data_IF_589695430901
#
_entry.id   IF_589695430901
#
_cell.length_a   1.000
_cell.length_b   1.000
_cell.length_c   1.000
_cell.angle_alpha   90.00
_cell.angle_beta   90.00
_cell.angle_gamma   90.00
#
_symmetry.space_group_name_H-M   'P 1'
#
loop_
_entity.id
_entity.type
_entity.pdbx_description
1 polymer ?
#
# COMPACT_ATOMS: atom_id res chain seq x y z
N UNK A 1 -22.23 0.26 16.91
CA UNK A 1 -21.89 1.42 15.68
C UNK A 1 -20.76 1.93 15.75
N UNK A 2 -20.68 2.95 17.04
CA UNK A 2 -19.34 3.51 17.22
C UNK A 2 -17.82 2.76 17.49
N UNK A 3 -17.77 1.40 18.17
CA UNK A 3 -16.80 0.69 18.08
C UNK A 3 -16.76 0.23 16.86
N UNK A 4 -17.19 0.25 15.56
CA UNK A 4 -17.04 -0.13 14.50
C UNK A 4 -16.23 1.11 13.86
N UNK A 5 -17.11 1.52 14.18
CA UNK A 5 -16.03 3.35 13.28
C UNK A 5 -14.71 3.50 13.87
N UNK A 6 -14.72 3.31 15.54
CA UNK A 6 -13.18 3.02 16.07
C UNK A 6 -12.53 2.64 15.40
N UNK A 7 -12.75 0.92 15.36
CA UNK A 7 -12.15 -0.04 14.13
C UNK A 7 -11.65 0.46 13.26
N UNK A 8 -12.27 1.39 12.54
CA UNK A 8 -11.80 1.76 10.50
C UNK A 8 -11.45 2.80 11.32
N UNK A 9 -10.94 3.86 11.87
CA UNK A 9 -10.25 4.78 12.03
C UNK A 9 -8.60 4.02 12.31
N UNK A 10 -8.45 3.11 13.01
CA UNK A 10 -7.29 2.21 13.05
C UNK A 10 -6.66 2.26 11.73
N UNK A 11 -7.30 1.62 10.73
CA UNK A 11 -7.04 1.07 9.66
C UNK A 11 -7.06 2.44 8.28
N UNK A 12 -8.18 3.78 8.35
CA UNK A 12 -8.50 4.81 7.46
C UNK A 12 -7.32 6.13 8.01
N UNK A 13 -7.15 5.92 9.02
CA UNK A 13 -5.89 7.10 9.40
C UNK A 13 -4.65 6.85 8.80
N UNK A 14 -4.06 5.76 9.21
CA UNK A 14 -2.64 5.55 8.69
C UNK A 14 -2.41 5.10 7.20
N UNK A 15 -4.02 4.93 7.00
CA UNK A 15 -4.10 4.54 5.47
C UNK A 15 -3.55 5.72 4.53
N UNK A 16 -4.59 6.96 4.83
CA UNK A 16 -4.18 8.44 4.67
C UNK A 16 -2.85 8.98 4.68
N UNK A 17 -2.42 9.13 5.76
CA UNK A 17 -1.15 9.16 6.26
C UNK A 17 0.13 8.95 5.39
N UNK A 18 -0.17 7.39 5.27
CA UNK A 18 1.38 6.82 4.50
C UNK A 18 0.92 7.40 3.17
N UNK A 19 -0.38 7.23 2.83
CA UNK A 19 -0.37 7.56 1.13
C UNK A 19 0.06 9.03 1.32
N UNK A 20 0.20 9.99 1.79
CA UNK A 20 0.29 11.02 1.51
C UNK A 20 1.98 11.46 2.10
N UNK A 21 2.42 10.99 3.21
CA UNK A 21 3.97 9.89 3.20
C UNK A 21 4.94 9.66 1.75
N UNK A 22 3.87 8.81 1.53
CA UNK A 22 4.55 8.00 0.18
C UNK A 22 4.50 8.78 -0.57
N UNK A 23 3.56 9.62 -1.40
CA UNK A 23 3.45 10.97 -2.74
C UNK A 23 4.76 11.61 -1.91
N UNK A 24 4.83 12.27 -1.23
CA UNK A 24 5.83 13.23 -0.75
C UNK A 24 7.35 12.91 -1.08
N UNK A 25 7.58 11.81 -0.23
CA UNK A 25 8.56 10.62 -0.39
C UNK A 25 9.12 10.58 -1.82
N UNK A 26 8.14 10.21 -2.66
CA UNK A 26 8.06 9.37 -3.98
C UNK A 26 8.21 10.90 -5.38
N UNK A 27 7.91 11.99 -5.00
CA UNK A 27 8.19 12.89 -5.44
C UNK A 27 9.30 13.45 -5.61
N UNK A 28 10.18 13.20 -4.23
CA UNK A 28 11.54 13.96 -4.23
C UNK A 28 12.60 12.76 -4.62
N UNK A 29 12.15 11.22 -4.69
CA UNK A 29 13.57 10.25 -4.38
C UNK A 29 13.11 9.45 -6.03
N UNK A 30 11.64 9.43 -6.69
CA UNK A 30 11.43 8.99 -7.88
C UNK A 30 11.48 7.62 -7.19
N UNK A 31 10.39 6.94 -6.32
CA UNK A 31 10.81 5.24 -5.89
C UNK A 31 10.13 4.67 -6.92
N UNK A 32 8.56 5.14 -7.74
CA UNK A 32 7.91 4.56 -8.21
C UNK A 32 8.25 3.95 -9.50
N UNK A 33 9.55 5.28 -10.15
CA UNK A 33 9.96 5.05 -11.80
C UNK A 33 11.17 4.22 -11.64
N UNK A 34 12.01 4.22 -10.30
CA UNK A 34 13.05 3.42 -10.47
C UNK A 34 12.69 2.21 -10.07
N UNK A 35 11.50 1.70 -9.40
CA UNK A 35 10.92 0.46 -9.56
C UNK A 35 10.15 0.32 -10.27
N UNK A 36 9.76 0.79 -11.02
CA UNK A 36 8.82 0.84 -12.43
C UNK A 36 9.52 -0.26 -13.43
N UNK A 37 11.02 0.92 -13.47
CA UNK A 37 12.14 -0.10 -14.06
C UNK A 37 12.99 -0.71 -14.39
N UNK A 38 12.60 -1.81 -13.44
CA UNK A 38 13.09 -2.43 -12.89
C UNK A 38 12.73 -3.94 -13.54
N UNK A 39 10.74 -3.56 -12.69
CA UNK A 39 9.92 -4.90 -13.37
C UNK A 39 10.17 -4.73 -14.76
N UNK A 40 10.38 -5.75 -15.08
CA UNK A 40 10.65 -6.58 -16.51
C UNK A 40 8.77 -6.93 -17.20
N UNK A 41 8.06 -6.25 -16.89
CA UNK A 41 6.52 -6.23 -17.27
C UNK A 41 5.88 -5.32 -18.05
N UNK A 42 5.38 -5.30 -18.88
CA UNK A 42 4.54 -3.98 -19.09
C UNK A 42 3.48 -3.33 -18.36
N UNK A 43 3.76 -1.75 -18.23
CA UNK A 43 3.60 -1.07 -17.47
C UNK A 43 1.95 -1.37 -17.12
N UNK A 44 1.38 -1.58 -18.08
CA UNK A 44 -0.33 -1.76 -17.17
C UNK A 44 -0.43 -2.75 -16.26
N UNK A 45 0.46 -3.63 -16.23
CA UNK A 45 0.45 -5.13 -15.40
C UNK A 45 0.84 -4.40 -13.99
N UNK A 46 1.63 -3.36 -13.70
CA UNK A 46 2.32 -3.16 -12.77
C UNK A 46 1.48 -2.96 -11.51
N UNK A 47 0.85 -1.86 -11.64
CA UNK A 47 -0.36 -1.61 -10.39
C UNK A 47 -1.10 -2.65 -10.21
N UNK A 48 -1.68 -3.86 -10.75
CA UNK A 48 -2.13 -4.75 -10.37
C UNK A 48 -1.16 -5.45 -9.13
N UNK A 49 0.09 -5.80 -10.56
CA UNK A 49 1.11 -6.54 -9.26
C UNK A 49 1.47 -6.47 -7.62
N UNK A 50 1.63 -4.79 -7.89
CA UNK A 50 1.87 -4.12 -6.69
C UNK A 50 0.83 -4.45 -5.60
N UNK A 51 -0.28 -4.00 -5.72
CA UNK A 51 -1.88 -4.61 -4.96
C UNK A 51 -1.58 -5.91 -4.59
N UNK A 52 -1.19 -6.73 -5.53
CA UNK A 52 -1.64 -7.96 -4.89
C UNK A 52 -0.30 -8.79 -4.45
N UNK A 53 1.03 -8.05 -4.75
CA UNK A 53 1.99 -8.00 -3.56
C UNK A 53 1.53 -7.55 -2.06
N UNK A 54 1.53 -6.05 -1.92
CA UNK A 54 0.81 -5.68 -1.10
C UNK A 54 -0.41 -6.89 -0.05
N UNK A 55 -1.76 -7.77 -0.54
CA UNK A 55 -2.76 -8.64 -0.52
C UNK A 55 -1.36 -9.93 -0.25
N UNK A 56 -0.27 -10.20 -0.25
CA UNK A 56 0.28 -11.55 -0.02
C UNK A 56 1.14 -10.87 0.94
N UNK A 57 1.44 -10.08 1.15
CA UNK A 57 2.37 -9.02 2.31
C UNK A 57 1.48 -9.48 3.35
N UNK A 58 0.15 -8.93 3.18
CA UNK A 58 -0.82 -8.39 4.84
C UNK A 58 -0.89 -10.12 5.32
N UNK A 59 -0.97 -11.04 4.10
CA UNK A 59 -1.63 -12.33 4.84
C UNK A 59 -0.35 -12.95 5.51
N UNK A 60 0.66 -12.82 4.75
CA UNK A 60 1.76 -13.35 5.53
C UNK A 60 2.06 -12.52 7.43
N UNK A 61 1.89 -11.18 7.48
CA UNK A 61 2.30 -10.35 8.12
C UNK A 61 0.92 -11.45 9.07
N UNK A 62 -0.19 -11.06 8.48
CA UNK A 62 -1.95 -11.82 9.52
C UNK A 62 -0.99 -13.18 10.15
N UNK A 63 -0.73 -14.30 9.29
CA UNK A 63 -0.37 -15.45 9.78
C UNK A 63 0.60 -14.96 11.04
N UNK A 64 2.03 -14.57 11.05
CA UNK A 64 2.96 -14.47 11.67
C UNK A 64 2.83 -13.66 12.61
N UNK A 65 1.66 -12.64 12.67
CA UNK A 65 1.62 -11.58 13.47
C UNK A 65 0.61 -11.49 14.75
N UNK A 66 -0.18 -12.77 13.98
CA UNK A 66 -1.40 -12.65 15.11
C UNK A 66 -0.96 -13.66 15.45
N UNK A 67 -0.82 -14.97 14.94
CA UNK A 67 -0.83 -16.71 15.48
C UNK A 67 0.73 -17.01 15.92
N UNK A 68 1.68 -16.56 15.60
CA UNK A 68 3.26 -16.91 16.29
C UNK A 68 3.38 -15.66 17.38
N UNK A 69 3.19 -14.31 17.17
CA UNK A 69 3.84 -13.31 17.79
C UNK A 69 2.51 -12.92 18.91
N UNK A 70 0.85 -12.81 18.98
CA UNK A 70 0.19 -12.46 19.50
C UNK A 70 -0.03 -10.74 19.36
N UNK A 71 0.56 -10.54 18.38
CA UNK A 71 0.25 -8.77 18.10
C UNK A 71 -1.07 -8.67 17.80
N UNK A 72 -1.26 -7.32 18.91
CA UNK A 72 -2.54 -7.03 18.97
C UNK A 72 -3.20 -6.42 17.78
N UNK A 73 -4.45 -6.71 17.74
CA UNK A 73 -5.36 -6.43 16.36
C UNK A 73 -5.02 -5.37 16.33
N UNK A 74 -5.24 -4.33 17.00
CA UNK A 74 -4.98 -2.68 16.51
C UNK A 74 -4.00 -2.50 16.26
N UNK A 75 -2.49 -3.38 16.36
CA UNK A 75 -1.61 -2.91 15.55
C UNK A 75 -1.36 -3.35 14.19
N UNK A 76 -2.08 -4.60 14.17
CA UNK A 76 -2.01 -4.94 13.00
C UNK A 76 -2.48 -4.40 11.72
N UNK A 77 -4.10 -3.95 12.43
CA UNK A 77 -5.03 -2.88 11.50
C UNK A 77 -4.15 -1.59 10.91
N UNK A 78 -3.22 -1.37 12.32
CA UNK A 78 -2.75 0.18 11.60
C UNK A 78 -1.61 -0.36 10.91
N UNK A 79 -0.42 -1.27 11.08
CA UNK A 79 -0.16 -2.13 10.07
C UNK A 79 -0.42 -2.17 8.49
N UNK A 80 -1.21 -3.22 7.80
CA UNK A 80 -2.23 -2.82 7.02
C UNK A 80 -2.62 -1.78 6.51
N UNK A 81 -3.11 -0.86 7.59
CA UNK A 81 -3.02 0.82 6.93
C UNK A 81 -2.41 1.07 5.72
N UNK A 82 -0.98 1.33 6.98
CA UNK A 82 0.28 1.70 6.06
C UNK A 82 0.77 1.24 4.78
N UNK A 83 0.26 -0.61 5.11
CA UNK A 83 1.23 -1.04 3.66
C UNK A 83 0.13 -0.93 2.65
N UNK A 84 -1.13 -0.99 2.56
CA UNK A 84 -1.99 -0.26 1.68
C UNK A 84 -2.18 0.95 1.35
N UNK A 85 -1.68 1.90 2.67
CA UNK A 85 -1.61 3.57 1.82
C UNK A 85 -0.13 3.75 1.02
N UNK A 86 0.58 2.63 1.17
CA UNK A 86 1.90 2.59 0.42
C UNK A 86 1.68 2.07 -1.11
N UNK A 87 0.73 1.21 -0.38
CA UNK A 87 0.70 0.19 -1.94
C UNK A 87 -0.41 1.14 -3.22
N UNK A 88 -1.45 1.89 -2.39
CA UNK A 88 -1.93 2.94 -3.21
C UNK A 88 -1.77 3.61 -3.70
N UNK A 89 -0.58 4.35 -2.84
CA UNK A 89 0.02 6.05 -3.52
C UNK A 89 1.40 5.53 -4.57
N UNK A 90 1.62 4.36 -4.16
CA UNK A 90 2.63 3.63 -6.05
C UNK A 90 1.67 2.91 -6.84
N UNK A 91 0.97 2.32 -6.63
CA UNK A 91 -0.29 2.10 -7.55
C UNK A 91 -1.03 3.32 -8.44
N UNK A 92 -1.30 4.10 -7.65
CA UNK A 92 -2.07 5.30 -8.54
C UNK A 92 -0.98 6.50 -9.33
N UNK A 93 0.23 6.39 -8.81
CA UNK A 93 0.85 6.94 -9.79
C UNK A 93 1.31 6.06 -10.77
N UNK A 94 1.33 4.55 -11.14
CA UNK A 94 1.54 4.05 -12.20
C UNK A 94 0.60 4.18 -12.98
N UNK A 95 -0.65 3.94 -12.62
CA UNK A 95 -2.08 4.38 -13.46
C UNK A 95 -1.83 5.85 -14.07
N UNK A 96 -0.93 7.03 -13.79
CA UNK A 96 -1.45 8.19 -14.06
C UNK A 96 -0.57 7.92 -14.99
N UNK A 97 0.78 7.60 -15.03
CA UNK A 97 2.38 7.42 -15.86
C UNK A 97 1.32 6.33 -17.16
N UNK A 98 0.87 5.36 -17.09
CA UNK A 98 0.33 5.08 -17.95
C UNK A 98 -0.56 5.87 -18.97
N UNK A 99 -1.71 6.52 -18.40
CA UNK A 99 -2.65 7.30 -18.84
C UNK A 99 -2.37 8.88 -19.78
N UNK A 100 -0.97 9.34 -19.22
CA UNK A 100 0.03 10.35 -20.07
C UNK A 100 0.54 9.96 -21.31
N UNK A 101 0.59 8.26 -21.24
CA UNK A 101 1.31 8.38 -22.28
C UNK A 101 0.27 7.70 -23.60
N UNK A 102 -0.76 7.62 -23.10
CA UNK A 102 -1.90 6.85 -23.93
C UNK A 102 -2.75 8.46 -24.90
N UNK A 103 -1.82 9.52 -24.61
CA UNK A 103 -2.58 11.10 -24.81
C UNK A 103 -1.61 11.10 -26.00
#
# INVERSE_FOLDING_TARGET
>A
MLDSLIKSSFILVPLMLSMIVYHNFDKEYAITDKISAKIKMDKKWQPFLVVCSAFVLQIIIGIIGIYLIDIPTNVFFIFSGLITGIATGFSNKLQNQIKDKEI
#
